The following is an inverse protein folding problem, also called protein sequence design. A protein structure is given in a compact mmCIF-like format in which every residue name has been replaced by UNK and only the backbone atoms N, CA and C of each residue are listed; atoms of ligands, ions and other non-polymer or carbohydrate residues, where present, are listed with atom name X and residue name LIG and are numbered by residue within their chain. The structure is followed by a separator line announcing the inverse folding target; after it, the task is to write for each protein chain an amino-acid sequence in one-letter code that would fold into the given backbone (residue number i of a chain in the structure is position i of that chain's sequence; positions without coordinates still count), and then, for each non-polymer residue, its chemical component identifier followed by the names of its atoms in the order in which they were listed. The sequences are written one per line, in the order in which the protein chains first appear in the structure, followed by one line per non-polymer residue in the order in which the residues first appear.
data_IF_635484391938
#
_entry.id   IF_635484391938
#
_cell.length_a   1.000
_cell.length_b   1.000
_cell.length_c   1.000
_cell.angle_alpha   90.00
_cell.angle_beta   90.00
_cell.angle_gamma   90.00
#
_symmetry.space_group_name_H-M   'P 1'
#
loop_
_entity.id
_entity.type
_entity.pdbx_description
1 polymer ?
#
# COMPACT_ATOMS: atom_id res chain seq x y z
N UNK A 1 -19.06 -25.56 43.66
CA UNK A 1 -19.29 -26.21 42.64
C UNK A 1 -19.40 -24.95 41.51
N UNK A 2 -20.03 -24.25 41.22
CA UNK A 2 -20.65 -23.48 40.47
C UNK A 2 -19.31 -22.00 39.83
N UNK A 3 -18.77 -21.74 40.87
CA UNK A 3 -18.10 -20.37 40.92
C UNK A 3 -16.55 -21.09 40.55
N UNK A 4 -16.25 -22.53 39.79
CA UNK A 4 -15.20 -22.58 39.40
C UNK A 4 -14.87 -22.93 37.94
N UNK A 5 -16.06 -23.38 38.03
CA UNK A 5 -16.71 -23.51 36.30
C UNK A 5 -17.09 -22.05 35.39
N UNK A 6 -17.49 -20.82 36.01
CA UNK A 6 -17.21 -19.89 35.99
C UNK A 6 -16.07 -18.83 35.54
N UNK A 7 -15.16 -19.60 36.38
CA UNK A 7 -13.70 -18.91 36.64
C UNK A 7 -13.07 -19.50 34.97
N UNK A 8 -13.42 -20.82 35.00
CA UNK A 8 -12.75 -21.43 33.88
C UNK A 8 -13.51 -21.00 32.41
N UNK A 9 -14.26 -20.52 32.10
CA UNK A 9 -15.22 -20.09 31.19
C UNK A 9 -14.88 -18.85 31.02
N UNK A 10 -14.44 -18.09 31.57
CA UNK A 10 -13.84 -16.07 31.98
C UNK A 10 -12.65 -16.15 31.60
N UNK A 11 -11.92 -17.57 31.93
CA UNK A 11 -10.33 -17.89 31.71
C UNK A 11 -9.95 -17.97 30.17
N UNK A 12 -10.80 -19.48 29.41
CA UNK A 12 -10.91 -19.26 28.32
C UNK A 12 -11.60 -18.52 27.21
N UNK A 13 -12.33 -17.99 27.37
CA UNK A 13 -12.84 -16.41 26.75
C UNK A 13 -11.75 -15.44 26.72
N UNK A 14 -10.84 -15.23 27.89
CA UNK A 14 -9.73 -14.19 28.10
C UNK A 14 -8.71 -14.67 27.23
N UNK A 15 -8.56 -15.98 27.11
CA UNK A 15 -7.76 -16.45 26.48
C UNK A 15 -7.54 -16.49 24.93
N UNK A 16 -8.43 -16.35 24.18
CA UNK A 16 -9.52 -16.64 23.38
C UNK A 16 -9.30 -15.09 22.44
N UNK A 17 -9.23 -14.22 23.23
CA UNK A 17 -9.75 -12.58 23.10
C UNK A 17 -8.25 -12.53 22.88
N UNK A 18 -7.11 -13.01 23.49
CA UNK A 18 -5.62 -12.62 23.49
C UNK A 18 -5.14 -13.26 22.18
N UNK A 19 -5.31 -14.68 22.07
CA UNK A 19 -5.21 -15.17 20.38
C UNK A 19 -5.55 -14.04 19.21
N UNK A 20 -6.71 -13.89 19.34
CA UNK A 20 -7.38 -13.23 18.33
C UNK A 20 -6.69 -11.62 17.88
N UNK A 21 -6.66 -11.43 19.72
CA UNK A 21 -5.69 -9.66 18.89
C UNK A 21 -4.49 -9.83 18.94
N UNK A 22 -3.76 -10.97 19.13
CA UNK A 22 -1.94 -11.47 19.06
C UNK A 22 -2.15 -12.01 17.33
N UNK A 23 -3.06 -12.19 16.73
CA UNK A 23 -3.51 -12.84 15.35
C UNK A 23 -3.47 -11.54 14.57
N UNK A 24 -4.20 -10.65 14.88
CA UNK A 24 -4.38 -9.55 13.90
C UNK A 24 -3.53 -8.66 13.83
N UNK A 25 -2.72 -8.57 14.86
CA UNK A 25 -1.08 -7.75 14.54
C UNK A 25 -0.18 -8.12 13.80
N UNK A 26 0.07 -9.86 13.53
CA UNK A 26 0.60 -9.89 12.37
C UNK A 26 0.16 -9.70 11.15
N UNK A 27 -1.06 -9.95 11.08
CA UNK A 27 -1.25 -9.47 9.13
C UNK A 27 -1.54 -7.52 9.05
N UNK A 28 -1.53 -6.72 10.16
CA UNK A 28 -0.97 -5.45 9.45
C UNK A 28 0.27 -5.35 9.04
N UNK A 29 1.31 -5.72 9.59
CA UNK A 29 2.78 -5.91 9.13
C UNK A 29 2.75 -5.71 7.45
N UNK A 30 1.70 -5.79 6.93
CA UNK A 30 1.68 -5.40 5.04
C UNK A 30 2.91 -3.96 4.60
N UNK A 31 3.37 -3.21 5.30
CA UNK A 31 3.76 -2.13 5.55
C UNK A 31 5.00 -1.42 5.50
N UNK A 32 6.04 -2.43 6.35
CA UNK A 32 7.11 -2.10 7.04
C UNK A 32 8.20 -2.40 5.95
N UNK A 33 8.79 -0.78 5.53
CA UNK A 33 9.84 -1.22 5.29
C UNK A 33 10.47 -2.46 3.88
N UNK A 34 9.89 -2.73 3.39
CA UNK A 34 11.11 -3.20 2.19
C UNK A 34 11.46 -1.90 1.60
N UNK A 35 13.15 -2.18 1.80
CA UNK A 35 14.12 -0.94 0.64
C UNK A 35 13.86 -1.33 -0.71
N UNK A 36 12.56 -0.53 -1.29
CA UNK A 36 12.82 -1.03 -2.68
C UNK A 36 13.32 0.19 -3.64
N UNK A 37 13.93 1.23 -3.11
CA UNK A 37 15.10 2.03 -3.91
C UNK A 37 15.91 1.63 -5.07
N UNK A 38 14.89 1.01 -6.23
CA UNK A 38 15.95 1.23 -7.61
C UNK A 38 16.92 2.48 -7.52
N UNK A 39 17.79 1.98 -7.43
CA UNK A 39 19.07 3.50 -7.72
C UNK A 39 18.68 4.34 -8.79
N UNK A 40 18.85 5.69 -8.62
CA UNK A 40 18.45 6.74 -9.50
C UNK A 40 18.93 6.62 -10.85
N UNK A 41 19.63 5.66 -10.85
CA UNK A 41 20.14 5.84 -12.41
C UNK A 41 19.69 4.65 -13.10
N UNK A 42 19.20 3.40 -12.41
CA UNK A 42 18.07 2.04 -12.97
C UNK A 42 16.65 2.06 -13.14
N UNK A 43 15.88 3.63 -12.60
CA UNK A 43 15.04 4.19 -12.78
C UNK A 43 14.36 3.94 -14.33
N UNK A 44 15.61 4.40 -15.30
CA UNK A 44 15.56 4.60 -16.65
C UNK A 44 14.72 3.37 -17.16
N UNK A 45 15.13 1.61 -16.70
CA UNK A 45 14.64 0.66 -17.44
C UNK A 45 12.78 0.47 -16.81
N UNK A 46 12.24 1.47 -15.44
CA UNK A 46 10.68 1.35 -15.42
C UNK A 46 10.06 1.98 -16.52
N UNK A 47 10.45 3.20 -17.12
CA UNK A 47 10.38 4.32 -17.76
C UNK A 47 10.48 3.92 -19.08
N UNK A 48 10.29 2.80 -19.45
CA UNK A 48 10.02 1.93 -21.03
C UNK A 48 8.62 2.58 -21.26
N UNK A 49 8.35 3.07 -22.59
CA UNK A 49 7.55 3.61 -23.46
C UNK A 49 6.58 2.07 -23.48
N UNK A 50 6.62 0.89 -23.67
CA UNK A 50 5.64 0.14 -23.51
C UNK A 50 5.12 -0.41 -22.02
N UNK A 51 5.28 0.23 -21.45
CA UNK A 51 4.69 0.39 -19.59
C UNK A 51 3.78 1.37 -19.47
N UNK A 52 3.94 2.25 -20.67
CA UNK A 52 2.88 3.22 -20.34
C UNK A 52 1.32 3.16 -20.70
N UNK A 53 0.85 3.54 -19.52
CA UNK A 53 -1.04 3.23 -19.22
C UNK A 53 -1.61 3.37 -20.68
N UNK A 54 -1.26 4.89 -21.76
CA UNK A 54 -2.10 5.49 -22.44
C UNK A 54 -1.29 5.13 -23.90
N UNK A 55 -2.00 5.46 -24.70
CA UNK A 55 -1.21 5.20 -26.28
C UNK A 55 -0.53 6.44 -26.72
N UNK A 56 -1.23 7.85 -26.24
CA UNK A 56 -0.69 9.00 -26.82
C UNK A 56 0.03 9.81 -25.32
N UNK A 57 1.52 9.97 -25.42
CA UNK A 57 1.75 10.95 -24.72
C UNK A 57 1.34 12.14 -24.16
N UNK A 58 1.28 12.73 -25.31
CA UNK A 58 0.41 13.97 -25.04
C UNK A 58 -0.77 14.38 -24.90
N UNK A 59 -1.42 13.56 -24.96
CA UNK A 59 -3.14 13.52 -24.29
C UNK A 59 -3.13 13.47 -23.17
N UNK A 60 -2.16 12.15 -22.87
CA UNK A 60 -1.90 11.70 -21.55
C UNK A 60 -1.40 13.03 -20.30
N UNK A 61 -0.92 13.96 -20.83
CA UNK A 61 -0.07 14.96 -20.20
C UNK A 61 -0.54 16.12 -20.11
N UNK A 62 -1.21 16.37 -20.98
CA UNK A 62 -2.71 17.18 -21.12
C UNK A 62 -3.63 17.01 -20.01
N UNK A 63 -4.18 15.65 -19.82
CA UNK A 63 -5.34 15.50 -18.59
C UNK A 63 -4.92 15.35 -17.51
N UNK A 64 -3.24 14.93 -17.27
CA UNK A 64 -2.75 15.19 -15.88
C UNK A 64 -2.48 16.81 -15.40
N UNK A 65 -2.43 17.55 -16.55
CA UNK A 65 -2.46 18.81 -16.11
C UNK A 65 -3.81 19.74 -15.47
N UNK A 66 -4.74 18.96 -16.25
CA UNK A 66 -5.83 19.20 -16.04
C UNK A 66 -6.03 18.80 -14.32
N UNK A 67 -6.37 17.44 -14.32
CA UNK A 67 -6.05 16.72 -13.21
C UNK A 67 -5.14 17.20 -11.97
N UNK A 68 -4.04 17.90 -12.16
CA UNK A 68 -3.41 18.37 -10.61
C UNK A 68 -4.22 19.65 -10.40
N UNK A 69 -4.70 20.56 -11.98
CA UNK A 69 -5.62 21.95 -11.72
C UNK A 69 -6.70 21.88 -10.52
N UNK A 70 -7.44 20.54 -11.23
CA UNK A 70 -9.08 20.66 -10.57
C UNK A 70 -9.11 19.76 -9.30
N UNK A 71 -8.33 18.49 -9.58
CA UNK A 71 -8.61 17.80 -8.58
C UNK A 71 -7.22 17.53 -7.26
N UNK A 72 -6.43 18.53 -7.31
CA UNK A 72 -5.71 18.60 -6.41
C UNK A 72 -4.43 17.87 -6.18
N UNK A 73 -4.44 17.30 -7.27
CA UNK A 73 -3.43 16.04 -7.66
C UNK A 73 -2.28 15.98 -7.40
N UNK A 74 -1.92 17.06 -7.60
CA UNK A 74 -0.09 17.86 -7.65
C UNK A 74 0.62 16.46 -7.02
N UNK A 75 1.37 15.77 -7.38
CA UNK A 75 2.19 14.71 -7.31
C UNK A 75 1.86 13.17 -6.42
N UNK A 76 0.21 13.24 -7.21
CA UNK A 76 -0.31 11.94 -7.23
C UNK A 76 -0.10 11.37 -8.34
N UNK A 77 0.88 11.90 -9.30
CA UNK A 77 1.44 11.14 -10.68
C UNK A 77 2.44 10.35 -10.15
N UNK A 78 3.13 9.25 -10.69
CA UNK A 78 4.69 8.86 -10.07
C UNK A 78 5.48 9.38 -10.99
N UNK A 79 6.81 9.13 -10.85
CA UNK A 79 8.19 9.46 -11.37
C UNK A 79 7.12 9.72 -13.37
N UNK A 80 8.38 10.39 -13.56
CA UNK A 80 8.32 10.13 -15.16
C UNK A 80 8.41 9.24 -16.07
N UNK A 81 7.80 8.65 -16.38
CA UNK A 81 7.89 7.61 -17.20
C UNK A 81 6.60 5.95 -17.41
N UNK A 82 6.49 5.10 -17.49
CA UNK A 82 5.17 4.01 -17.60
C UNK A 82 5.74 3.64 -16.08
N UNK A 83 5.14 2.38 -15.47
CA UNK A 83 5.21 1.07 -14.97
C UNK A 83 4.80 1.78 -13.13
N UNK A 84 4.89 1.72 -12.00
CA UNK A 84 4.34 1.68 -10.85
C UNK A 84 5.76 2.51 -10.18
N UNK A 85 6.88 3.02 -11.18
CA UNK A 85 7.87 4.36 -10.55
C UNK A 85 7.16 4.96 -9.09
N UNK A 86 7.08 4.24 -8.34
CA UNK A 86 6.90 5.13 -6.65
C UNK A 86 8.25 5.97 -6.70
N UNK A 87 8.22 7.57 -6.19
CA UNK A 87 9.07 8.30 -6.14
C UNK A 87 9.04 8.02 -4.30
#
# INVERSE_FOLDING_TARGET
MISSFLVCIKSIFKLKVVFVLLSSTLILNGCSSIEPWVKPYERQNLADPITFFGRDPVSDNYMHHVRQARESARGAEGSAGGGCGCN
#
